data_IF_698022110777
#
_entry.id   IF_698022110777
#
_cell.length_a   1.000
_cell.length_b   1.000
_cell.length_c   1.000
_cell.angle_alpha   90.00
_cell.angle_beta   90.00
_cell.angle_gamma   90.00
#
_symmetry.space_group_name_H-M   'P 1'
#
loop_
_entity.id
_entity.type
_entity.pdbx_description
1 polymer ?
#
# COMPACT_ATOMS: atom_id res chain seq x y z
N UNK A 1 -11.79 -2.08 9.79
CA UNK A 1 -11.20 -3.62 8.73
C UNK A 1 -10.03 -4.05 8.82
N UNK A 2 -9.20 -4.75 8.38
CA UNK A 2 -7.91 -5.39 8.37
C UNK A 2 -7.62 -6.04 7.40
N UNK A 3 -6.66 -5.94 6.28
CA UNK A 3 -6.62 -6.91 5.85
C UNK A 3 -4.94 -6.99 5.74
N UNK A 4 -4.62 -8.34 5.80
CA UNK A 4 -2.94 -7.94 5.73
C UNK A 4 -2.39 -9.65 5.32
N UNK A 5 -1.92 -9.76 3.59
CA UNK A 5 -1.25 -10.69 3.02
C UNK A 5 0.62 -10.62 2.89
N UNK A 6 1.17 -9.90 4.06
CA UNK A 6 2.65 -9.86 3.83
C UNK A 6 3.15 -11.26 3.85
N UNK A 7 3.96 -11.48 3.43
CA UNK A 7 5.03 -12.70 2.98
C UNK A 7 3.87 -14.01 2.30
N UNK A 8 3.59 -13.84 1.30
CA UNK A 8 2.66 -14.62 1.02
C UNK A 8 3.48 -15.24 -0.68
N UNK A 9 4.38 -14.55 -0.90
CA UNK A 9 4.39 -14.68 -1.82
C UNK A 9 4.09 -14.45 -3.64
N UNK A 10 3.02 -14.11 -3.20
CA UNK A 10 2.19 -12.88 -4.01
C UNK A 10 2.71 -12.10 -5.42
N UNK A 11 2.42 -11.77 -6.13
CA UNK A 11 3.39 -11.49 -7.16
C UNK A 11 2.52 -10.92 -8.45
N UNK A 12 3.39 -10.20 -9.02
CA UNK A 12 2.03 -9.28 -10.66
C UNK A 12 2.46 -8.27 -9.94
N UNK A 13 1.27 -7.41 -11.37
CA UNK A 13 0.84 -5.88 -10.50
C UNK A 13 -0.10 -6.28 -9.46
N UNK A 14 -0.11 -4.86 -8.53
CA UNK A 14 -1.40 -4.42 -7.63
C UNK A 14 -2.55 -4.48 -8.49
N UNK A 15 -3.63 -4.74 -8.53
CA UNK A 15 -4.88 -4.30 -9.58
C UNK A 15 -5.25 -3.43 -9.27
N UNK A 16 -6.10 -2.56 -9.80
CA UNK A 16 -7.07 -1.34 -9.43
C UNK A 16 -7.97 -1.57 -8.73
N UNK A 17 -8.51 -2.77 -8.72
CA UNK A 17 -9.89 -2.90 -8.12
C UNK A 17 -9.61 -3.11 -6.43
N UNK A 18 -8.04 -2.72 -6.06
CA UNK A 18 -7.31 -2.57 -4.47
C UNK A 18 -8.64 -1.42 -3.48
N UNK A 19 -8.84 -0.58 -5.01
CA UNK A 19 -8.92 0.81 -4.46
C UNK A 19 -10.85 0.94 -3.90
N UNK A 20 -11.59 -0.23 -4.40
CA UNK A 20 -12.60 -0.96 -4.04
C UNK A 20 -12.95 -1.14 -2.53
N UNK A 21 -11.95 -1.03 -1.46
CA UNK A 21 -11.72 -1.49 -0.14
C UNK A 21 -11.89 -0.64 0.48
N UNK A 22 -13.18 0.36 -0.11
CA UNK A 22 -13.60 1.40 0.83
C UNK A 22 -13.33 2.17 2.44
N UNK A 23 -13.76 0.73 3.16
CA UNK A 23 -13.58 0.49 4.38
C UNK A 23 -12.34 -0.04 4.93
N UNK A 24 -11.53 -0.25 4.68
CA UNK A 24 -10.02 -0.66 4.88
C UNK A 24 -9.36 0.20 5.88
N UNK A 25 -9.18 0.14 6.97
CA UNK A 25 -8.41 0.83 7.74
C UNK A 25 -6.81 0.43 7.81
N UNK A 26 -6.31 -1.02 7.72
CA UNK A 26 -5.10 -1.20 7.65
C UNK A 26 -4.71 -2.49 6.82
N UNK A 27 -3.89 -2.30 5.11
CA UNK A 27 -3.67 -3.15 4.45
C UNK A 27 -2.07 -3.50 4.29
N UNK A 28 -1.81 -4.46 4.49
CA UNK A 28 -0.44 -4.86 4.51
C UNK A 28 -0.38 -6.21 3.26
N UNK A 29 0.52 -5.41 2.33
CA UNK A 29 1.09 -6.34 1.26
C UNK A 29 2.70 -6.18 0.93
N UNK A 30 3.02 -6.37 2.56
CA UNK A 30 4.97 -6.08 2.39
C UNK A 30 5.18 -7.94 2.47
N UNK A 31 6.27 -7.06 2.13
CA UNK A 31 7.55 -8.75 2.14
C UNK A 31 6.80 -9.67 1.08
N UNK A 32 6.44 -9.05 -0.56
CA UNK A 32 5.67 -9.82 -1.88
C UNK A 32 6.73 -9.87 -3.04
N UNK A 33 6.53 -10.50 -4.01
CA UNK A 33 7.05 -10.22 -5.52
C UNK A 33 6.25 -9.11 -6.57
N UNK A 34 5.85 -8.28 -6.09
CA UNK A 34 4.60 -6.97 -6.14
C UNK A 34 5.70 -6.34 -7.29
N UNK A 35 5.33 -6.27 -8.45
CA UNK A 35 5.91 -5.44 -9.80
C UNK A 35 5.41 -4.17 -10.15
N UNK A 36 6.08 -3.40 -11.03
CA UNK A 36 5.08 -2.58 -11.73
C UNK A 36 4.77 -1.12 -10.99
N UNK A 37 3.94 -0.53 -11.26
CA UNK A 37 3.49 0.88 -10.97
C UNK A 37 2.18 0.85 -9.85
N UNK A 38 2.68 1.64 -8.11
CA UNK A 38 1.81 1.74 -7.48
C UNK A 38 0.25 2.06 -8.41
N UNK A 39 -1.09 1.76 -8.17
CA UNK A 39 -2.21 1.86 -8.46
C UNK A 39 -2.90 3.31 -8.28
N UNK A 40 -3.00 4.57 -8.68
CA UNK A 40 -3.24 5.55 -8.15
C UNK A 40 -5.07 5.26 -7.45
N UNK A 41 -5.98 4.17 -7.72
CA UNK A 41 -6.52 4.04 -7.15
C UNK A 41 -6.87 3.82 -5.76
N UNK A 42 -5.51 3.25 -5.29
CA UNK A 42 -4.97 3.71 -3.59
C UNK A 42 -5.97 4.66 -2.85
N UNK A 43 -5.36 5.75 -3.90
CA UNK A 43 -5.99 7.21 -3.27
C UNK A 43 -8.16 6.90 -2.44
N UNK A 44 -8.45 5.84 -3.32
CA UNK A 44 -10.12 5.86 -2.69
C UNK A 44 -10.11 4.91 -1.47
N UNK A 45 -9.18 4.35 -0.89
CA UNK A 45 -8.91 3.68 0.47
C UNK A 45 -9.23 5.18 1.31
N UNK A 46 -10.90 5.09 1.36
CA UNK A 46 -11.24 6.20 2.03
C UNK A 46 -10.88 6.30 3.92
N UNK A 47 -10.75 5.08 4.30
CA UNK A 47 -10.59 5.04 5.76
C UNK A 47 -9.43 4.46 6.46
N UNK A 48 -8.68 4.29 5.03
CA UNK A 48 -7.00 3.62 5.83
C UNK A 48 -5.99 4.70 6.77
N UNK A 49 -5.80 3.74 7.44
CA UNK A 49 -5.20 4.78 8.35
C UNK A 49 -3.17 3.62 8.47
N UNK A 50 -2.77 2.50 7.94
CA UNK A 50 -2.16 1.88 7.76
C UNK A 50 -1.63 1.41 6.19
N UNK A 51 -0.75 1.76 5.57
CA UNK A 51 -0.67 1.18 4.39
C UNK A 51 1.11 0.40 4.50
N UNK A 52 1.00 -0.54 4.19
CA UNK A 52 2.47 -1.47 3.96
C UNK A 52 2.73 -2.14 2.49
N UNK A 53 3.56 -1.45 1.78
CA UNK A 53 3.90 -1.66 0.76
C UNK A 53 5.58 -2.03 0.51
N UNK A 54 6.12 -2.41 1.30
CA UNK A 54 7.70 -2.14 1.26
C UNK A 54 8.02 -3.64 1.32
N UNK A 55 8.89 -4.04 0.75
CA UNK A 55 9.68 -5.58 0.51
C UNK A 55 8.66 -5.63 -0.91
N UNK A 56 8.89 -4.98 -2.09
CA UNK A 56 8.33 -5.23 -2.97
C UNK A 56 9.29 -5.04 -4.17
N UNK A 57 9.17 -4.54 -5.31
CA UNK A 57 9.49 -4.52 -6.62
C UNK A 57 8.40 -3.10 -7.57
N UNK A 58 7.51 -2.32 -6.52
CA UNK A 58 6.71 -1.66 -6.76
C UNK A 58 7.74 -0.34 -7.28
N UNK A 59 7.03 0.21 -8.54
CA UNK A 59 7.46 1.90 -8.77
C UNK A 59 6.29 3.00 -8.60
N UNK A 60 7.20 4.25 -9.04
CA UNK A 60 6.76 5.44 -8.62
C UNK A 60 5.91 6.19 -7.07
N UNK A 61 5.10 7.21 -7.08
CA UNK A 61 5.05 7.67 -5.71
C UNK A 61 3.74 6.89 -5.36
N UNK A 62 3.68 6.68 -3.87
CA UNK A 62 2.54 6.75 -3.67
C UNK A 62 1.43 7.45 -3.47
N UNK A 63 0.21 7.76 -4.13
CA UNK A 63 -1.23 8.89 -3.75
C UNK A 63 -0.81 10.09 -2.81
N UNK A 64 -0.62 11.36 -3.27
CA UNK A 64 -0.46 12.60 -2.29
C UNK A 64 -1.65 12.41 -1.23
N UNK A 65 -2.56 12.00 -1.47
CA UNK A 65 -3.48 11.56 0.35
C UNK A 65 -2.33 10.83 1.30
N UNK A 66 -1.70 9.99 0.84
CA UNK A 66 -0.71 9.75 1.91
C UNK A 66 0.74 10.04 1.78
N UNK A 67 1.02 11.06 1.22
CA UNK A 67 2.41 11.53 0.68
C UNK A 67 2.93 12.61 1.84
N UNK A 68 1.63 13.43 2.35
CA UNK A 68 1.52 14.97 2.87
C UNK A 68 1.62 14.77 4.37
N UNK A 69 2.28 13.34 5.24
CA UNK A 69 2.90 13.71 6.49
C UNK A 69 4.36 13.65 6.35
N UNK A 70 5.04 14.24 6.52
CA UNK A 70 6.56 14.43 7.10
C UNK A 70 6.36 14.46 8.33
N UNK A 71 5.61 14.08 9.00
CA UNK A 71 5.85 14.00 10.34
C UNK A 71 5.38 12.48 10.60
N UNK A 72 6.27 11.57 11.21
CA UNK A 72 5.65 10.19 11.89
C UNK A 72 4.35 10.05 12.73
N UNK A 73 3.59 9.04 12.49
CA UNK A 73 3.32 8.30 13.90
C UNK A 73 4.11 6.92 13.39
N UNK A 74 4.46 6.59 13.52
CA UNK A 74 5.16 5.11 14.24
C UNK A 74 4.42 4.16 13.38
N UNK A 75 4.63 4.03 12.25
CA UNK A 75 3.79 2.89 11.27
C UNK A 75 3.41 3.35 9.88
N UNK A 76 3.95 3.96 9.51
CA UNK A 76 4.40 4.07 7.93
C UNK A 76 5.73 3.86 8.10
N UNK A 77 6.23 2.38 7.38
CA UNK A 77 7.70 2.46 7.69
C UNK A 77 7.84 2.39 5.72
N UNK A 78 8.51 3.55 5.33
CA UNK A 78 9.14 4.03 3.98
C UNK A 78 10.11 3.50 3.75
N UNK A 79 10.07 2.24 3.49
CA UNK A 79 11.50 2.03 3.20
C UNK A 79 11.15 1.80 1.70
N UNK A 80 12.07 2.71 0.94
CA UNK A 80 11.49 2.71 -0.87
C UNK A 80 12.59 1.13 -0.89
N UNK A 81 11.80 1.02 -2.27
CA UNK A 81 11.78 -0.01 -2.90
C UNK A 81 13.23 -0.22 -3.75
#
# INVERSE_FOLDING_TARGET
>A
MALNVSSKGLGGSIPPCIGNLSSIASLDLSSNGFIGKIPTELRRLGQISYLNLSINSLEGRIPDKYSAYGTTPSKVRYHQA
#
